data_IF_283226546654
#
_entry.id   IF_283226546654
#
_cell.length_a   1.000
_cell.length_b   1.000
_cell.length_c   1.000
_cell.angle_alpha   90.00
_cell.angle_beta   90.00
_cell.angle_gamma   90.00
#
_symmetry.space_group_name_H-M   'P 1'
#
loop_
_entity.id
_entity.type
_entity.pdbx_description
1 polymer ?
#
# COMPACT_ATOMS: atom_id res chain seq x y z
N UNK A 1 20.56 2.43 46.19
CA UNK A 1 21.63 3.31 45.62
C UNK A 1 22.81 2.98 44.72
N UNK A 2 23.57 2.30 45.33
CA UNK A 2 24.55 1.09 44.28
C UNK A 2 24.34 0.43 42.82
N UNK A 3 22.98 0.01 43.10
CA UNK A 3 22.11 -0.60 41.89
C UNK A 3 21.70 0.36 40.81
N UNK A 4 21.23 1.61 41.41
CA UNK A 4 20.77 2.36 40.01
C UNK A 4 22.35 3.48 39.48
N UNK A 5 23.34 3.15 40.29
CA UNK A 5 24.46 3.77 39.61
C UNK A 5 25.06 2.60 38.57
N UNK A 6 25.12 1.53 38.87
CA UNK A 6 25.32 0.46 38.01
C UNK A 6 24.89 0.61 36.52
N UNK A 7 23.82 0.73 36.40
CA UNK A 7 22.60 0.52 35.81
C UNK A 7 22.84 1.18 34.83
N UNK A 8 23.34 2.23 35.29
CA UNK A 8 23.33 4.24 34.14
C UNK A 8 24.45 3.92 33.70
N UNK A 9 25.87 3.54 34.57
CA UNK A 9 26.86 3.30 33.66
C UNK A 9 27.32 2.41 32.55
N UNK A 10 26.59 1.20 32.95
CA UNK A 10 26.28 -0.01 32.06
C UNK A 10 25.73 0.61 30.34
N UNK A 11 24.18 1.73 30.69
CA UNK A 11 23.47 1.97 29.79
C UNK A 11 24.43 3.35 29.26
N UNK A 12 25.20 4.00 29.91
CA UNK A 12 26.03 4.85 28.79
C UNK A 12 26.90 4.03 28.01
N UNK A 13 27.85 3.29 28.35
CA UNK A 13 28.61 2.54 27.66
C UNK A 13 27.95 1.78 26.73
N UNK A 14 26.85 1.07 26.71
CA UNK A 14 26.38 0.81 25.54
C UNK A 14 26.19 1.39 24.33
N UNK A 15 25.53 2.69 24.66
CA UNK A 15 25.06 3.94 23.62
C UNK A 15 26.08 4.45 23.17
N UNK A 16 27.44 4.76 24.31
CA UNK A 16 27.96 5.66 23.40
C UNK A 16 29.59 5.21 22.86
N UNK A 17 29.83 3.60 22.94
CA UNK A 17 30.98 2.79 22.17
C UNK A 17 30.52 2.86 20.95
N UNK A 18 29.47 2.24 20.23
CA UNK A 18 29.52 2.32 18.72
C UNK A 18 29.60 3.63 18.10
N UNK A 19 28.86 4.64 18.52
CA UNK A 19 29.30 6.40 17.82
C UNK A 19 30.71 6.49 18.34
N UNK A 20 31.75 6.38 18.86
CA UNK A 20 32.80 6.54 19.60
C UNK A 20 33.96 5.67 18.35
N UNK A 21 33.43 4.43 17.77
CA UNK A 21 34.19 3.56 17.01
C UNK A 21 33.57 4.06 15.93
N UNK A 22 32.75 4.45 15.11
CA UNK A 22 31.90 5.29 13.84
C UNK A 22 33.12 6.26 14.06
N UNK A 23 33.23 7.30 14.70
CA UNK A 23 34.00 8.53 14.76
C UNK A 23 35.63 8.05 14.29
N UNK A 24 35.98 6.86 14.32
CA UNK A 24 37.69 6.32 14.26
C UNK A 24 37.99 5.74 13.07
N UNK A 25 36.40 5.73 12.18
CA UNK A 25 36.64 4.82 10.80
C UNK A 25 37.25 5.91 9.72
N UNK A 26 38.77 5.60 9.70
CA UNK A 26 39.14 6.52 8.51
C UNK A 26 37.83 6.40 6.99
N UNK A 27 37.17 7.28 5.97
CA UNK A 27 36.22 7.24 4.99
C UNK A 27 37.84 6.46 4.09
N UNK A 28 37.08 5.25 3.55
CA UNK A 28 37.92 4.73 2.55
C UNK A 28 37.32 5.55 1.35
N UNK A 29 38.13 6.16 0.61
CA UNK A 29 38.12 6.53 -0.77
C UNK A 29 38.81 5.75 -1.87
N UNK A 30 37.81 4.88 -2.39
CA UNK A 30 38.50 4.20 -3.42
C UNK A 30 37.18 3.92 -4.25
N UNK A 31 37.29 4.83 -5.27
CA UNK A 31 36.20 5.74 -6.38
C UNK A 31 37.26 4.75 -7.86
N UNK A 32 36.96 3.33 -8.11
CA UNK A 32 37.64 2.61 -8.68
C UNK A 32 36.54 3.15 -10.40
N UNK A 33 36.75 3.97 -11.27
CA UNK A 33 36.04 4.11 -12.15
C UNK A 33 36.87 3.00 -13.33
N UNK A 34 35.72 1.91 -13.66
CA UNK A 34 35.67 1.33 -14.82
C UNK A 34 35.06 1.59 -15.94
N UNK A 35 36.43 2.09 -17.03
CA UNK A 35 35.72 2.70 -17.77
C UNK A 35 35.47 1.92 -18.96
N UNK A 36 34.01 1.75 -19.64
CA UNK A 36 33.48 0.52 -20.60
C UNK A 36 34.49 0.99 -21.85
N UNK A 37 34.71 0.19 -22.55
CA UNK A 37 34.96 0.46 -24.08
C UNK A 37 33.86 1.02 -25.22
N UNK A 38 33.84 1.53 -25.69
CA UNK A 38 33.30 2.00 -26.88
C UNK A 38 32.97 1.30 -28.00
N UNK A 39 31.86 0.80 -28.52
CA UNK A 39 31.41 0.05 -29.31
C UNK A 39 31.98 0.43 -30.57
N UNK A 40 32.32 -0.27 -31.38
CA UNK A 40 33.07 0.06 -32.81
C UNK A 40 31.80 -0.17 -33.86
N UNK A 41 31.66 1.09 -34.72
CA UNK A 41 30.89 0.96 -35.77
C UNK A 41 31.31 -0.03 -36.81
N UNK A 42 30.42 -0.71 -36.86
CA UNK A 42 30.59 -1.55 -38.57
C UNK A 42 30.17 -1.09 -39.54
N UNK A 43 30.42 -0.59 -40.58
CA UNK A 43 30.14 0.11 -41.78
C UNK A 43 29.93 -1.05 -42.58
N UNK A 44 28.86 -1.32 -43.37
CA UNK A 44 28.03 -2.36 -43.83
C UNK A 44 28.40 -1.82 -45.52
N UNK A 45 29.13 -2.41 -46.43
CA UNK A 45 29.31 -2.48 -47.88
C UNK A 45 28.13 -3.16 -48.85
N UNK A 46 27.47 -1.93 -49.21
CA UNK A 46 26.15 -1.45 -50.18
C UNK A 46 26.74 -3.19 -51.61
N UNK A 47 26.24 -4.19 -51.97
CA UNK A 47 26.63 -4.64 -52.75
C UNK A 47 25.33 -4.36 -54.42
N UNK A 48 26.05 -4.06 -55.45
CA UNK A 48 25.31 -3.79 -56.27
C UNK A 48 24.53 -4.82 -57.04
N UNK A 49 22.91 -4.44 -56.80
CA UNK A 49 21.83 -5.42 -57.72
C UNK A 49 22.25 -5.18 -59.37
N UNK A 50 22.27 -6.22 -59.58
CA UNK A 50 22.09 -6.79 -61.38
C UNK A 50 20.58 -7.03 -61.75
N UNK A 51 20.00 -6.25 -62.33
CA UNK A 51 18.17 -6.26 -63.01
C UNK A 51 18.34 -8.01 -63.97
N UNK A 52 17.54 -9.11 -63.12
CA UNK A 52 17.68 -10.11 -64.10
C UNK A 52 15.75 -9.95 -64.19
N UNK A 53 15.51 -9.73 -65.78
CA UNK A 53 14.23 -9.79 -66.30
C UNK A 53 14.15 -11.12 -66.24
N UNK A 54 12.98 -11.50 -65.32
CA UNK A 54 11.97 -13.14 -65.41
C UNK A 54 11.09 -12.70 -66.03
N UNK A 55 10.09 -13.18 -67.00
CA UNK A 55 8.83 -13.16 -67.18
C UNK A 55 8.05 -13.78 -66.34
N UNK A 56 7.27 -13.58 -65.40
CA UNK A 56 5.95 -14.26 -64.63
C UNK A 56 4.63 -14.62 -65.45
N UNK A 57 4.52 -15.76 -65.32
CA UNK A 57 2.81 -16.45 -66.10
C UNK A 57 2.63 -16.18 -64.10
N UNK A 58 1.04 -15.42 -64.40
CA UNK A 58 0.42 -15.42 -63.04
C UNK A 58 -0.28 -16.60 -63.16
N UNK A 59 -0.43 -17.17 -61.82
CA UNK A 59 -1.00 -18.17 -60.86
C UNK A 59 -1.86 -17.42 -60.00
N UNK A 60 -3.36 -17.75 -59.77
CA UNK A 60 -3.65 -17.25 -58.95
C UNK A 60 -3.35 -17.69 -57.51
N UNK A 61 -2.82 -16.67 -56.74
CA UNK A 61 -2.57 -17.29 -55.39
C UNK A 61 -3.22 -17.91 -54.35
N UNK A 62 -3.06 -18.63 -54.25
CA UNK A 62 -3.49 -19.98 -53.00
C UNK A 62 -3.55 -19.04 -51.77
N UNK A 63 -5.13 -18.89 -51.00
CA UNK A 63 -5.60 -18.36 -49.53
C UNK A 63 -4.00 -18.58 -48.80
N UNK A 64 -3.22 -17.65 -48.87
CA UNK A 64 -2.37 -17.72 -47.37
C UNK A 64 -2.96 -18.23 -45.87
N UNK A 65 -2.84 -19.13 -45.46
CA UNK A 65 -3.44 -19.43 -44.45
C UNK A 65 -2.55 -18.67 -43.20
N UNK A 66 -2.90 -17.83 -42.12
CA UNK A 66 -2.06 -16.91 -41.66
C UNK A 66 -1.57 -17.87 -40.43
N UNK A 67 -0.39 -17.93 -40.41
CA UNK A 67 0.16 -19.19 -39.15
C UNK A 67 -0.28 -19.00 -38.03
N UNK A 68 -0.89 -19.42 -37.67
CA UNK A 68 -1.71 -19.46 -36.02
C UNK A 68 -0.89 -18.99 -35.18
N UNK A 69 -1.19 -17.65 -34.55
CA UNK A 69 -0.11 -16.93 -33.26
C UNK A 69 -0.37 -17.85 -32.87
N UNK A 70 0.60 -19.15 -31.90
CA UNK A 70 0.94 -19.90 -31.24
C UNK A 70 0.84 -18.52 -29.80
N UNK A 71 -0.26 -18.87 -28.86
CA UNK A 71 0.00 -17.99 -27.83
C UNK A 71 0.93 -17.89 -27.18
N UNK A 72 1.25 -16.57 -26.38
CA UNK A 72 2.66 -16.58 -25.93
C UNK A 72 2.60 -17.20 -24.68
N UNK A 73 3.34 -17.77 -23.62
CA UNK A 73 3.29 -18.06 -22.44
C UNK A 73 2.92 -16.64 -21.88
N UNK A 74 1.61 -17.08 -20.88
CA UNK A 74 1.24 -16.27 -19.98
C UNK A 74 2.29 -16.00 -19.25
N UNK A 75 2.52 -14.49 -18.58
CA UNK A 75 3.18 -14.02 -17.96
C UNK A 75 2.75 -13.82 -16.79
N UNK A 76 3.07 -14.99 -15.57
CA UNK A 76 2.56 -15.05 -14.50
C UNK A 76 3.01 -14.32 -13.36
N UNK A 77 4.27 -13.74 -13.83
CA UNK A 77 4.89 -12.96 -12.54
C UNK A 77 3.67 -11.47 -12.18
N UNK A 78 4.06 -11.58 -10.88
CA UNK A 78 3.31 -10.56 -10.16
C UNK A 78 3.80 -9.01 -10.10
N UNK A 79 2.96 -8.12 -10.35
CA UNK A 79 3.54 -7.10 -10.66
C UNK A 79 3.35 -6.22 -9.14
N UNK A 80 2.02 -6.30 -8.72
CA UNK A 80 1.96 -6.16 -7.33
C UNK A 80 0.85 -7.02 -6.59
N UNK A 81 1.33 -7.34 -4.83
CA UNK A 81 0.07 -7.76 -4.45
C UNK A 81 0.72 -7.11 -2.83
N UNK A 82 -0.36 -7.17 -2.74
CA UNK A 82 -1.07 -6.63 -1.00
C UNK A 82 -0.08 -7.63 0.17
N UNK A 83 0.62 -6.97 1.25
CA UNK A 83 0.84 -7.90 2.35
C UNK A 83 0.34 -7.69 2.95
N UNK A 84 -0.14 -8.34 4.12
CA UNK A 84 -0.65 -8.46 5.43
C UNK A 84 -0.31 -8.80 6.87
N UNK A 85 -0.66 -8.93 7.62
CA UNK A 85 -0.11 -10.31 9.06
C UNK A 85 -0.03 -11.48 8.63
N UNK A 86 -1.20 -12.14 7.71
CA UNK A 86 -1.15 -13.39 7.86
C UNK A 86 -0.15 -13.56 6.23
N UNK A 87 0.24 -12.65 5.55
CA UNK A 87 0.86 -12.77 4.31
C UNK A 87 1.01 -12.39 3.08
N UNK A 88 1.15 -12.50 1.81
CA UNK A 88 1.34 -12.25 0.49
C UNK A 88 -0.18 -12.43 -0.10
N UNK A 89 -1.10 -11.27 -0.03
CA UNK A 89 -2.32 -12.05 -0.72
C UNK A 89 -2.49 -12.19 -2.04
N UNK A 90 -2.37 -13.66 -2.50
CA UNK A 90 -2.44 -13.80 -3.91
C UNK A 90 -3.82 -13.59 -4.80
N UNK A 91 -4.85 -13.68 -4.01
CA UNK A 91 -6.04 -13.36 -4.48
C UNK A 91 -7.11 -12.68 -3.21
N UNK A 92 -7.94 -11.78 -3.72
CA UNK A 92 -9.08 -11.18 -2.65
C UNK A 92 -10.31 -12.55 -2.92
N UNK A 93 -10.81 -12.98 -3.53
CA UNK A 93 -12.03 -13.51 -4.21
C UNK A 93 -11.84 -14.98 -4.52
N UNK A 94 -10.92 -15.19 -3.04
CA UNK A 94 -10.76 -17.06 -2.87
C UNK A 94 -11.79 -17.44 -2.54
N UNK A 95 -12.63 -18.75 -3.00
CA UNK A 95 -13.73 -19.20 -2.46
C UNK A 95 -13.52 -20.24 -1.49
N UNK A 96 -13.92 -20.29 -0.49
CA UNK A 96 -13.68 -21.13 0.69
C UNK A 96 -13.60 -22.80 0.50
N UNK A 97 -14.11 -23.08 -0.64
CA UNK A 97 -14.21 -24.72 -0.99
C UNK A 97 -12.20 -25.17 -1.48
N UNK A 98 -11.76 -23.68 -2.05
CA UNK A 98 -10.39 -23.82 -2.11
C UNK A 98 -9.34 -24.88 -0.94
N UNK A 99 -9.70 -24.18 0.32
CA UNK A 99 -9.28 -24.70 1.76
C UNK A 99 -9.35 -25.86 1.67
N UNK A 100 -8.38 -27.05 2.49
CA UNK A 100 -8.56 -28.36 2.91
C UNK A 100 -8.30 -28.63 4.52
N UNK A 101 -8.08 -29.65 4.87
CA UNK A 101 -7.58 -29.70 6.49
C UNK A 101 -8.51 -29.50 7.34
N UNK A 102 -7.82 -29.13 8.75
CA UNK A 102 -8.28 -28.58 9.78
C UNK A 102 -8.57 -26.90 9.77
N UNK A 103 -9.53 -26.13 10.45
CA UNK A 103 -9.03 -25.19 10.66
C UNK A 103 -8.03 -24.50 11.80
N UNK A 104 -7.24 -23.98 11.42
CA UNK A 104 -6.68 -23.12 12.15
C UNK A 104 -6.82 -21.36 12.45
N UNK A 105 -5.96 -20.97 13.63
CA UNK A 105 -5.87 -19.50 13.56
C UNK A 105 -4.82 -19.45 12.85
N UNK A 106 -3.82 -18.48 11.67
CA UNK A 106 -3.24 -17.99 11.69
C UNK A 106 -2.92 -16.35 12.60
N UNK A 107 -1.30 -16.37 13.45
CA UNK A 107 -1.53 -15.22 14.36
C UNK A 107 -0.70 -14.02 13.70
N UNK A 108 -1.95 -13.19 14.27
CA UNK A 108 -2.39 -11.96 13.88
C UNK A 108 -3.43 -11.03 14.94
N UNK A 109 -2.85 -9.88 15.63
CA UNK A 109 -3.61 -9.31 16.56
C UNK A 109 -4.71 -8.93 15.62
N UNK A 110 -6.05 -8.48 16.46
CA UNK A 110 -6.87 -7.46 16.46
C UNK A 110 -8.34 -8.17 15.13
N UNK A 111 -8.19 -9.05 14.53
CA UNK A 111 -9.22 -9.78 13.44
C UNK A 111 -9.97 -10.76 13.61
N UNK A 112 -11.34 -11.23 13.53
CA UNK A 112 -11.07 -12.55 13.37
C UNK A 112 -11.12 -13.55 12.50
N UNK A 113 -9.81 -14.43 12.26
CA UNK A 113 -9.35 -15.03 11.02
C UNK A 113 -9.74 -16.84 11.16
N UNK A 114 -10.27 -17.14 9.96
CA UNK A 114 -10.09 -18.76 10.17
C UNK A 114 -9.76 -19.59 8.80
N UNK A 115 -7.94 -20.39 9.04
CA UNK A 115 -7.19 -20.56 7.78
C UNK A 115 -7.43 -22.31 7.64
N UNK A 116 -7.44 -22.46 5.99
CA UNK A 116 -6.89 -23.82 6.34
C UNK A 116 -6.26 -23.78 5.72
N UNK A 117 -4.98 -24.96 4.79
CA UNK A 117 -4.92 -24.98 4.16
C UNK A 117 -4.98 -25.54 2.72
N UNK A 118 -4.25 -24.15 1.47
CA UNK A 118 -5.14 -24.76 0.22
C UNK A 118 -4.59 -25.88 -0.54
N UNK A 119 -5.93 -26.27 -1.11
CA UNK A 119 -5.89 -27.16 -2.39
C UNK A 119 -5.15 -27.60 -3.13
N UNK A 120 -4.40 -27.98 -3.67
CA UNK A 120 -3.35 -27.91 -4.72
C UNK A 120 -4.10 -28.08 -6.33
N UNK A 121 -5.15 -28.97 -5.93
CA UNK A 121 -5.95 -29.51 -7.31
C UNK A 121 -7.24 -28.41 -7.64
N UNK A 122 -7.64 -27.46 -6.54
CA UNK A 122 -8.96 -26.04 -6.63
C UNK A 122 -8.43 -24.70 -6.99
N UNK A 123 -7.25 -24.52 -6.30
CA UNK A 123 -6.63 -23.41 -6.42
C UNK A 123 -6.08 -23.28 -7.94
N UNK A 124 -6.45 -22.13 -9.31
CA UNK A 124 -5.83 -21.63 -10.13
C UNK A 124 -4.37 -22.24 -10.29
N UNK A 125 -3.95 -22.30 -11.10
CA UNK A 125 -2.38 -22.89 -11.46
C UNK A 125 -1.41 -21.85 -11.26
N UNK A 126 -1.95 -20.86 -12.19
CA UNK A 126 -1.27 -19.68 -12.27
C UNK A 126 -0.94 -18.81 -11.15
N UNK A 127 -1.72 -18.78 -9.87
CA UNK A 127 -1.88 -18.69 -8.65
C UNK A 127 -1.33 -19.65 -7.76
N UNK A 128 -1.36 -21.28 -7.96
CA UNK A 128 -0.53 -22.24 -7.27
C UNK A 128 0.96 -22.37 -7.56
N UNK A 129 1.79 -21.64 -8.23
CA UNK A 129 3.00 -21.56 -9.24
C UNK A 129 3.39 -20.67 -8.40
N UNK A 130 3.36 -20.12 -7.68
CA UNK A 130 3.45 -18.38 -7.43
C UNK A 130 4.41 -19.41 -5.74
N UNK A 131 3.87 -20.36 -5.34
CA UNK A 131 4.40 -21.37 -4.15
C UNK A 131 5.64 -21.30 -4.90
N UNK A 132 6.62 -20.84 -3.60
CA UNK A 132 8.30 -20.69 -3.82
C UNK A 132 8.95 -19.95 -4.57
N UNK A 133 8.56 -19.22 -5.22
CA UNK A 133 8.96 -18.13 -5.94
C UNK A 133 10.23 -16.86 -4.60
N UNK A 134 10.15 -15.89 -5.22
CA UNK A 134 10.96 -15.04 -4.02
C UNK A 134 10.17 -13.79 -4.79
N UNK A 135 10.00 -12.64 -3.84
CA UNK A 135 9.03 -11.69 -3.92
C UNK A 135 10.16 -10.32 -2.92
N UNK A 136 9.92 -9.17 -3.70
CA UNK A 136 10.26 -8.24 -2.82
C UNK A 136 9.73 -7.76 -2.28
N UNK A 137 9.57 -6.97 -0.95
CA UNK A 137 8.45 -6.59 -0.51
C UNK A 137 8.95 -5.28 0.03
N UNK A 138 7.81 -4.16 -0.11
CA UNK A 138 8.57 -2.99 0.35
C UNK A 138 7.26 -2.60 1.04
N UNK A 139 8.29 -1.28 1.95
CA UNK A 139 7.47 -0.41 3.19
C UNK A 139 7.15 0.87 2.46
N UNK A 140 6.48 1.59 2.59
CA UNK A 140 5.97 3.22 2.52
C UNK A 140 7.76 3.51 1.75
N UNK A 141 8.46 3.48 2.49
CA UNK A 141 10.11 4.08 2.04
C UNK A 141 10.58 3.66 0.92
N UNK A 142 10.26 2.48 0.22
CA UNK A 142 11.18 1.32 -0.43
C UNK A 142 11.59 -0.12 0.07
N UNK A 143 11.40 -0.68 -0.91
CA UNK A 143 12.17 -1.87 -0.13
C UNK A 143 12.80 -2.28 0.90
N UNK A 144 12.24 -3.47 1.66
CA UNK A 144 12.75 -3.60 2.76
C UNK A 144 13.59 -5.16 2.62
N UNK A 145 12.74 -6.25 2.09
CA UNK A 145 13.74 -6.98 1.89
C UNK A 145 13.08 -8.40 0.74
N UNK A 146 13.64 -9.32 0.42
CA UNK A 146 13.33 -10.63 -0.48
C UNK A 146 13.43 -11.68 0.12
N UNK A 147 11.73 -12.16 0.11
CA UNK A 147 11.41 -12.94 0.47
C UNK A 147 10.89 -14.36 -0.44
N UNK A 148 10.79 -15.73 0.79
CA UNK A 148 9.98 -16.40 -0.59
C UNK A 148 9.09 -16.85 -0.37
N UNK A 149 7.71 -17.06 -1.39
CA UNK A 149 6.54 -17.54 -0.93
C UNK A 149 6.45 -19.41 -0.42
N UNK A 150 6.09 -19.10 0.77
CA UNK A 150 5.97 -20.56 1.62
C UNK A 150 4.39 -20.97 1.62
N UNK A 151 4.17 -22.15 2.14
CA UNK A 151 2.80 -22.72 1.82
C UNK A 151 1.54 -21.73 1.84
N UNK A 152 0.25 -22.14 0.78
CA UNK A 152 -0.37 -21.11 0.38
C UNK A 152 -1.74 -21.84 1.64
N UNK A 153 -2.61 -20.74 2.15
CA UNK A 153 -3.79 -20.55 2.88
C UNK A 153 -4.72 -20.40 2.27
N UNK A 154 -5.74 -20.39 2.18
CA UNK A 154 -7.45 -20.18 2.32
C UNK A 154 -7.42 -19.09 3.90
N UNK A 155 -7.43 -17.71 3.71
CA UNK A 155 -7.99 -17.36 4.81
C UNK A 155 -9.17 -16.69 4.80
N UNK A 156 -10.23 -16.89 5.48
CA UNK A 156 -11.74 -16.44 5.90
C UNK A 156 -11.64 -15.48 6.95
N UNK A 157 -11.47 -14.09 7.10
CA UNK A 157 -11.66 -12.78 7.61
C UNK A 157 -13.58 -12.47 8.11
N UNK A 158 -13.69 -11.95 9.26
CA UNK A 158 -14.71 -10.86 9.78
C UNK A 158 -13.85 -9.32 10.08
N UNK A 159 -14.48 -8.11 9.11
CA UNK A 159 -13.80 -7.32 9.48
C UNK A 159 -14.85 -6.44 10.27
N UNK A 160 -16.22 -6.97 10.56
CA UNK A 160 -17.01 -6.32 11.44
C UNK A 160 -16.57 -5.79 13.02
N UNK A 161 -17.47 -4.91 13.27
CA UNK A 161 -16.69 -3.71 14.51
C UNK A 161 -16.49 -4.68 15.90
N UNK A 162 -17.29 -5.73 15.91
CA UNK A 162 -17.04 -6.91 17.30
C UNK A 162 -17.18 -8.46 16.90
N UNK A 163 -17.01 -9.15 17.81
CA UNK A 163 -17.46 -10.37 18.06
C UNK A 163 -18.84 -10.53 18.31
N UNK A 164 -19.18 -9.64 18.86
CA UNK A 164 -20.98 -9.67 19.19
C UNK A 164 -21.73 -9.79 17.83
N UNK A 165 -21.42 -9.15 16.90
CA UNK A 165 -21.59 -8.98 15.29
C UNK A 165 -22.28 -10.10 14.66
N UNK A 166 -20.38 -10.97 14.54
CA UNK A 166 -20.32 -12.01 14.08
C UNK A 166 -21.37 -13.67 14.52
N UNK A 167 -21.62 -13.11 15.81
CA UNK A 167 -22.79 -14.27 16.25
C UNK A 167 -24.51 -13.88 16.79
N UNK A 168 -24.39 -12.56 16.96
CA UNK A 168 -26.16 -11.66 16.18
C UNK A 168 -26.02 -10.82 15.36
N UNK A 169 -26.26 -11.09 14.29
CA UNK A 169 -26.11 -9.76 13.31
C UNK A 169 -27.44 -9.22 13.41
N UNK A 170 -28.85 -9.56 13.67
CA UNK A 170 -30.01 -9.49 13.27
C UNK A 170 -30.31 -9.24 15.09
N UNK A 171 -30.02 -9.54 16.07
CA UNK A 171 -30.46 -9.24 17.23
C UNK A 171 -29.68 -7.62 18.16
N UNK A 172 -30.66 -6.77 19.01
CA UNK A 172 -30.57 -6.40 20.34
C UNK A 172 -30.31 -7.12 21.54
N UNK A 173 -29.02 -8.59 21.53
CA UNK A 173 -29.18 -8.99 22.40
C UNK A 173 -28.11 -8.45 23.48
N UNK A 174 -27.98 -8.83 24.98
CA UNK A 174 -27.30 -8.13 26.25
C UNK A 174 -26.25 -8.24 25.61
N UNK A 175 -25.23 -7.31 25.37
CA UNK A 175 -23.55 -7.39 25.61
C UNK A 175 -23.59 -7.90 26.94
N UNK A 176 -23.71 -7.45 27.96
CA UNK A 176 -23.37 -8.18 29.49
C UNK A 176 -23.53 -9.46 29.27
N UNK A 177 -24.94 -10.25 28.79
CA UNK A 177 -24.81 -11.44 28.78
C UNK A 177 -23.64 -11.98 27.64
N UNK A 178 -23.69 -11.69 26.80
CA UNK A 178 -22.45 -12.04 25.32
C UNK A 178 -21.35 -12.11 26.34
N UNK A 179 -20.70 -10.89 26.71
CA UNK A 179 -19.15 -11.19 27.58
C UNK A 179 -19.50 -12.19 28.78
N UNK A 180 -20.38 -12.27 29.46
CA UNK A 180 -19.86 -13.53 30.84
C UNK A 180 -19.88 -14.67 29.47
N UNK A 181 -20.55 -15.11 28.25
CA UNK A 181 -20.68 -16.30 27.74
C UNK A 181 -19.50 -16.39 26.44
N UNK A 182 -18.73 -15.67 26.58
CA UNK A 182 -17.70 -15.33 25.36
C UNK A 182 -17.68 -16.95 24.25
N UNK A 183 -17.47 -16.47 23.39
CA UNK A 183 -17.35 -18.07 22.42
C UNK A 183 -15.71 -18.32 22.45
N UNK A 184 -15.84 -19.65 22.57
CA UNK A 184 -14.43 -20.28 22.57
C UNK A 184 -13.58 -19.90 21.11
N UNK A 185 -12.60 -19.82 21.19
CA UNK A 185 -12.22 -19.39 19.54
C UNK A 185 -12.00 -20.65 18.63
N UNK A 186 -12.26 -21.88 18.87
CA UNK A 186 -12.88 -23.14 18.04
C UNK A 186 -14.22 -22.54 17.59
N UNK A 187 -14.92 -22.20 18.53
CA UNK A 187 -16.05 -21.63 17.95
C UNK A 187 -16.28 -19.81 16.89
N UNK A 188 -15.67 -19.21 17.19
CA UNK A 188 -15.65 -17.91 16.56
C UNK A 188 -14.77 -18.54 15.24
N UNK A 189 -13.26 -19.70 14.95
CA UNK A 189 -13.15 -19.46 13.76
C UNK A 189 -13.97 -20.44 13.07
N UNK A 190 -14.76 -21.67 13.78
CA UNK A 190 -15.99 -22.00 12.83
C UNK A 190 -17.07 -21.45 12.25
N UNK A 191 -17.65 -19.94 12.84
CA UNK A 191 -18.55 -19.23 12.68
C UNK A 191 -17.79 -18.04 11.38
N UNK A 192 -16.48 -17.72 11.23
CA UNK A 192 -16.30 -16.99 10.65
C UNK A 192 -16.05 -17.81 9.07
N UNK A 193 -15.37 -19.21 9.45
CA UNK A 193 -15.17 -19.94 8.76
C UNK A 193 -16.97 -20.36 7.31
N UNK A 194 -17.78 -20.41 8.28
CA UNK A 194 -19.05 -20.57 7.45
C UNK A 194 -19.85 -19.64 6.82
N UNK A 195 -19.83 -18.26 7.53
CA UNK A 195 -20.13 -17.12 7.19
C UNK A 195 -19.53 -16.68 5.55
N UNK A 196 -18.61 -16.64 5.79
CA UNK A 196 -17.76 -16.60 4.34
C UNK A 196 -17.92 -17.89 3.28
N UNK A 197 -18.60 -18.98 4.21
CA UNK A 197 -18.77 -19.94 2.85
C UNK A 197 -20.03 -20.05 2.07
N UNK A 198 -20.78 -19.58 3.22
CA UNK A 198 -22.26 -19.06 2.32
C UNK A 198 -22.51 -17.89 0.87
N UNK A 199 -22.68 -18.94 0.12
CA UNK A 199 -22.79 -18.11 -1.49
C UNK A 199 -23.57 -16.78 -1.01
N UNK A 200 -24.45 -16.56 -0.38
CA UNK A 200 -24.87 -15.22 -0.04
C UNK A 200 -24.08 -14.25 0.45
N UNK A 201 -23.17 -13.82 0.02
CA UNK A 201 -22.46 -12.19 -0.25
C UNK A 201 -23.44 -10.79 -0.34
N UNK A 202 -24.64 -11.21 0.84
CA UNK A 202 -25.02 -9.46 1.28
C UNK A 202 -24.66 -9.14 2.31
N UNK A 203 -23.28 -9.36 2.85
CA UNK A 203 -22.91 -8.48 3.24
C UNK A 203 -21.24 -8.49 2.70
N UNK A 204 -21.01 -7.36 2.60
CA UNK A 204 -19.70 -6.54 2.15
C UNK A 204 -18.55 -6.75 3.01
N UNK A 205 -19.13 -7.40 4.65
CA UNK A 205 -17.90 -7.88 5.19
C UNK A 205 -17.28 -8.88 5.47
N UNK A 206 -17.37 -9.85 4.50
CA UNK A 206 -16.99 -10.86 4.59
C UNK A 206 -16.69 -11.23 3.48
N UNK A 207 -14.87 -11.71 3.68
CA UNK A 207 -13.36 -12.01 2.40
C UNK A 207 -12.74 -13.09 3.00
N UNK A 208 -13.06 -14.02 1.71
CA UNK A 208 -12.00 -14.93 1.92
C UNK A 208 -10.97 -15.05 0.79
N UNK A 209 -9.51 -14.81 1.68
CA UNK A 209 -8.27 -14.87 0.29
C UNK A 209 -7.48 -16.07 0.44
N UNK A 210 -6.62 -16.02 -0.98
CA UNK A 210 -5.93 -17.26 -0.99
C UNK A 210 -4.75 -16.08 -0.40
N UNK A 211 -3.84 -16.85 0.57
CA UNK A 211 -2.84 -15.89 1.11
C UNK A 211 -1.34 -17.03 1.23
N UNK A 212 -0.49 -16.63 1.03
CA UNK A 212 0.94 -17.01 0.53
C UNK A 212 1.86 -16.75 1.59
N UNK A 213 2.15 -17.70 2.76
CA UNK A 213 3.36 -17.37 4.02
C UNK A 213 4.58 -17.10 3.13
N UNK A 214 5.22 -16.35 4.47
CA UNK A 214 6.24 -15.14 3.91
C UNK A 214 7.58 -15.70 4.79
N UNK A 215 8.04 -16.58 4.25
CA UNK A 215 9.68 -17.13 4.55
C UNK A 215 10.72 -16.29 4.59
N UNK A 216 10.90 -15.18 5.00
CA UNK A 216 11.94 -14.16 5.42
C UNK A 216 12.16 -14.35 6.68
N UNK A 217 13.11 -12.87 7.38
CA UNK A 217 13.18 -12.65 8.47
C UNK A 217 13.01 -11.56 8.80
N UNK A 218 13.20 -10.98 10.56
CA UNK A 218 12.46 -10.16 10.72
C UNK A 218 12.75 -8.52 9.78
N UNK A 219 13.41 -8.44 8.62
CA UNK A 219 13.29 -7.19 8.04
C UNK A 219 12.43 -7.32 7.31
N UNK A 220 11.74 -8.04 6.86
CA UNK A 220 10.35 -8.03 5.78
C UNK A 220 9.39 -7.49 7.32
N UNK A 221 9.26 -7.00 8.00
CA UNK A 221 8.51 -6.35 9.22
C UNK A 221 7.99 -5.26 8.71
N UNK A 222 6.76 -4.33 8.92
CA UNK A 222 6.46 -3.41 8.07
C UNK A 222 5.87 -3.45 6.51
N UNK A 223 5.92 -4.32 5.98
CA UNK A 223 6.03 -4.82 4.52
C UNK A 223 4.41 -4.76 4.12
N UNK A 224 4.02 -3.96 3.65
CA UNK A 224 2.66 -3.12 2.80
C UNK A 224 2.27 -4.00 1.76
N UNK A 225 3.61 -4.12 0.41
CA UNK A 225 2.94 -4.59 -0.50
C UNK A 225 4.42 -5.69 -1.51
N UNK A 226 4.35 -6.11 -2.38
CA UNK A 226 5.40 -7.04 -2.67
C UNK A 226 5.07 -7.43 -4.40
N UNK A 227 6.07 -7.07 -4.66
CA UNK A 227 6.54 -7.38 -6.30
C UNK A 227 7.21 -8.75 -6.43
N UNK A 228 7.15 -9.53 -7.72
CA UNK A 228 8.16 -10.59 -7.73
C UNK A 228 8.99 -10.16 -8.23
N UNK A 229 10.57 -11.03 -7.46
CA UNK A 229 12.23 -10.35 -7.43
C UNK A 229 12.41 -10.33 -8.73
N UNK A 230 11.73 -11.46 -9.47
CA UNK A 230 12.78 -11.33 -10.89
C UNK A 230 12.30 -9.61 -11.78
N UNK A 231 11.16 -9.40 -11.57
CA UNK A 231 10.94 -7.95 -12.34
C UNK A 231 12.28 -7.11 -12.12
N UNK A 232 12.17 -6.05 -12.93
CA UNK A 232 12.78 -5.34 -12.86
C UNK A 232 12.54 -4.06 -11.19
N UNK A 233 13.22 -3.11 -10.47
CA UNK A 233 12.94 -2.05 -9.50
C UNK A 233 11.92 -1.52 -10.52
N UNK A 234 10.39 -1.36 -9.47
CA UNK A 234 9.32 -0.05 -9.66
C UNK A 234 10.25 0.66 -9.73
N UNK A 235 9.60 1.91 -10.08
CA UNK A 235 9.92 3.27 -9.79
C UNK A 235 8.92 3.79 -8.60
N UNK A 236 9.45 4.36 -7.60
CA UNK A 236 8.93 4.56 -6.54
C UNK A 236 9.57 6.36 -5.92
N UNK A 237 7.77 7.06 -5.52
CA UNK A 237 7.78 8.18 -5.07
C UNK A 237 8.61 8.45 -3.99
N UNK A 238 8.91 9.00 -3.40
CA UNK A 238 9.77 9.54 -1.99
C UNK A 238 9.06 10.71 -1.74
N UNK A 239 8.10 10.42 -0.67
CA UNK A 239 8.02 11.47 0.30
C UNK A 239 9.10 12.50 0.50
N UNK A 240 8.88 13.77 0.63
CA UNK A 240 9.69 14.88 1.50
C UNK A 240 8.88 16.13 1.69
N UNK A 241 9.19 16.75 3.47
CA UNK A 241 8.54 17.35 3.88
C UNK A 241 10.06 18.62 4.09
N UNK A 242 11.48 18.47 3.47
CA UNK A 242 11.88 19.12 3.22
C UNK A 242 11.87 20.58 2.59
N UNK A 243 11.89 21.27 3.64
CA UNK A 243 11.22 23.60 2.71
C UNK A 243 12.02 23.13 1.10
N UNK A 244 11.26 23.73 0.30
CA UNK A 244 12.02 23.94 -1.13
C UNK A 244 11.53 25.36 -1.90
N UNK A 245 11.50 26.02 -2.78
CA UNK A 245 10.44 26.95 -3.56
C UNK A 245 9.19 26.43 -3.65
N UNK A 246 9.18 25.10 -4.11
CA UNK A 246 8.26 24.72 -4.27
C UNK A 246 7.03 24.55 -3.55
N UNK A 247 7.29 23.69 -2.23
CA UNK A 247 6.27 23.86 -0.73
C UNK A 247 6.36 24.99 -0.45
N UNK A 248 7.41 26.00 -0.35
CA UNK A 248 6.56 27.49 0.01
C UNK A 248 6.23 28.64 -0.74
N UNK A 249 5.69 27.94 -1.83
CA UNK A 249 5.19 28.60 -3.07
C UNK A 249 3.68 27.70 -2.92
N UNK A 250 3.33 26.64 -2.45
CA UNK A 250 2.12 26.10 -2.39
C UNK A 250 1.61 26.17 -1.07
N UNK A 251 2.15 26.77 -0.32
CA UNK A 251 1.59 27.71 1.14
C UNK A 251 1.30 28.67 0.78
N UNK A 252 1.99 29.28 0.39
CA UNK A 252 1.74 31.02 -0.33
C UNK A 252 0.41 30.63 -0.87
N UNK A 253 0.14 30.05 -2.08
CA UNK A 253 -1.29 29.73 -2.63
C UNK A 253 -2.31 29.61 -2.10
N UNK A 254 -2.03 28.61 -0.87
CA UNK A 254 -3.15 28.04 -0.18
C UNK A 254 -3.51 29.29 1.07
N UNK A 255 -2.73 29.86 1.33
CA UNK A 255 -2.74 31.02 2.52
C UNK A 255 -3.47 32.17 1.61
N UNK A 256 -3.58 32.54 0.20
CA UNK A 256 -4.16 33.22 -0.53
C UNK A 256 -5.21 32.95 -1.05
N UNK A 257 -5.79 31.83 -0.88
CA UNK A 257 -6.88 30.90 -1.64
C UNK A 257 -8.29 31.66 -1.22
N UNK A 258 -9.24 31.36 -1.31
CA UNK A 258 -10.60 31.58 -1.75
C UNK A 258 -11.29 30.95 -0.75
N UNK A 259 -10.75 29.45 -0.75
CA UNK A 259 -11.13 27.96 0.34
C UNK A 259 -10.60 28.05 1.66
N UNK A 260 -9.45 28.65 2.06
CA UNK A 260 -8.67 29.41 3.07
C UNK A 260 -10.18 30.29 3.53
N UNK A 261 -10.28 31.27 2.92
CA UNK A 261 -11.04 32.51 3.57
C UNK A 261 -12.60 31.72 3.87
N UNK A 262 -13.34 31.04 3.14
CA UNK A 262 -14.16 30.38 3.40
C UNK A 262 -14.79 29.88 4.51
N UNK A 263 -13.65 28.78 4.69
CA UNK A 263 -12.57 27.80 5.54
C UNK A 263 -13.48 28.69 7.08
N UNK A 264 -12.39 29.93 7.04
CA UNK A 264 -12.47 31.00 8.04
C UNK A 264 -13.81 31.14 8.45
N UNK A 265 -14.26 31.85 7.57
CA UNK A 265 -15.75 32.56 7.55
C UNK A 265 -16.81 31.42 8.51
N UNK A 266 -16.67 29.91 7.75
CA UNK A 266 -17.67 29.00 8.22
C UNK A 266 -17.60 28.53 9.83
N UNK A 267 -16.07 28.71 9.92
CA UNK A 267 -15.54 28.50 11.18
C UNK A 267 -16.10 29.70 12.09
N UNK A 268 -16.01 30.90 11.99
CA UNK A 268 -16.17 31.86 12.62
C UNK A 268 -18.02 31.72 13.16
N UNK A 269 -18.67 31.65 11.62
CA UNK A 269 -20.23 31.39 11.91
C UNK A 269 -20.28 30.44 12.80
N UNK A 270 -19.67 28.89 12.84
CA UNK A 270 -19.78 28.07 13.73
C UNK A 270 -20.11 28.25 14.95
N UNK A 271 -18.51 28.85 15.37
CA UNK A 271 -18.39 29.17 17.06
C UNK A 271 -19.34 30.58 17.29
N UNK A 272 -20.20 31.09 16.53
CA UNK A 272 -21.01 32.25 16.49
C UNK A 272 -22.36 31.14 17.19
N UNK A 273 -22.52 30.09 16.75
CA UNK A 273 -24.05 29.32 17.11
C UNK A 273 -24.08 28.27 18.22
N UNK A 274 -22.51 27.41 18.76
CA UNK A 274 -22.86 26.98 19.99
C UNK A 274 -22.55 27.92 21.25
N UNK A 275 -22.26 26.62 22.13
CA UNK A 275 -22.75 27.24 23.56
C UNK A 275 -20.73 27.89 24.23
N UNK A 276 -20.97 28.65 24.79
CA UNK A 276 -19.68 29.45 25.63
C UNK A 276 -18.80 27.82 26.12
N UNK A 277 -19.15 26.74 26.74
CA UNK A 277 -18.20 25.86 26.81
C UNK A 277 -17.83 25.39 25.77
N UNK A 278 -18.74 24.87 24.98
CA UNK A 278 -18.53 24.43 23.43
C UNK A 278 -17.17 25.33 22.52
N UNK A 279 -17.66 26.46 22.67
CA UNK A 279 -16.67 27.66 22.20
C UNK A 279 -14.88 27.56 23.09
N UNK A 280 -15.34 27.58 24.31
CA UNK A 280 -13.93 27.59 24.50
C UNK A 280 -13.17 26.04 24.34
N UNK A 281 -13.53 25.11 23.92
CA UNK A 281 -13.09 23.60 23.71
C UNK A 281 -12.76 23.87 22.51
N UNK A 282 -13.17 24.72 21.32
CA UNK A 282 -12.88 24.27 19.61
C UNK A 282 -11.60 25.24 19.33
N UNK A 283 -11.91 26.51 20.40
CA UNK A 283 -10.64 27.90 20.41
C UNK A 283 -11.20 28.84 19.56
N UNK A 284 -9.88 29.54 18.86
CA UNK A 284 -9.85 30.56 18.15
C UNK A 284 -9.49 30.10 16.66
N UNK A 285 -9.96 31.12 15.41
CA UNK A 285 -8.89 30.52 14.05
C UNK A 285 -7.54 30.78 14.42
N UNK A 286 -7.16 31.46 15.11
CA UNK A 286 -5.39 31.47 14.95
C UNK A 286 -5.20 30.41 15.85
N UNK A 287 -5.64 29.92 16.92
CA UNK A 287 -5.28 29.02 17.25
C UNK A 287 -5.57 27.36 16.98
N UNK A 288 -6.80 27.38 16.21
CA UNK A 288 -6.68 26.16 15.05
C UNK A 288 -5.84 26.53 14.01
N UNK A 289 -5.36 27.59 13.56
CA UNK A 289 -4.28 27.54 12.60
C UNK A 289 -2.70 27.32 13.30
N UNK A 290 -2.33 27.71 14.21
CA UNK A 290 -1.46 27.32 14.78
C UNK A 290 -1.10 26.60 15.35
N UNK A 291 -2.02 25.35 16.10
CA UNK A 291 -2.09 23.66 16.51
C UNK A 291 -2.61 23.03 15.22
N UNK A 292 -2.83 23.10 14.00
CA UNK A 292 -2.62 22.63 12.89
C UNK A 292 -2.89 23.32 11.31
N UNK A 293 -1.30 23.78 11.10
CA UNK A 293 -0.80 24.98 10.40
C UNK A 293 -0.70 23.72 8.98
N UNK A 294 -0.90 24.76 7.74
CA UNK A 294 -0.65 24.12 6.85
C UNK A 294 1.40 23.75 5.98
N UNK A 295 0.68 22.09 6.07
CA UNK A 295 1.83 20.97 5.81
C UNK A 295 1.56 21.05 4.46
N UNK A 296 2.93 20.41 3.48
CA UNK A 296 3.33 20.26 2.49
C UNK A 296 4.14 19.44 1.74
N UNK A 297 4.08 18.24 1.50
CA UNK A 297 4.44 16.58 1.15
C UNK A 297 4.93 17.22 -0.30
N UNK A 298 6.32 17.09 -0.78
CA UNK A 298 6.93 16.76 -2.15
C UNK A 298 6.83 15.41 -2.39
N UNK A 299 6.52 14.69 -3.27
CA UNK A 299 6.50 13.45 -3.65
C UNK A 299 7.52 13.27 -5.20
N UNK A 300 8.98 12.73 -4.56
CA UNK A 300 9.86 12.95 -5.22
C UNK A 300 10.33 11.62 -6.04
N UNK A 301 10.45 11.88 -7.40
CA UNK A 301 10.76 10.70 -8.47
C UNK A 301 12.61 10.11 -7.97
N UNK A 302 13.31 9.53 -8.94
CA UNK A 302 14.54 9.18 -8.76
C UNK A 302 15.52 10.26 -8.61
N UNK A 303 14.98 10.89 -9.38
CA UNK A 303 16.02 12.14 -10.18
C UNK A 303 15.95 13.21 -9.28
N UNK A 304 15.04 13.17 -8.17
CA UNK A 304 14.78 14.39 -7.07
C UNK A 304 13.84 14.94 -7.49
N UNK A 305 13.48 15.14 -8.56
CA UNK A 305 12.28 15.96 -9.29
C UNK A 305 10.67 15.87 -8.70
N UNK A 306 9.96 16.65 -8.06
CA UNK A 306 8.38 16.60 -7.49
C UNK A 306 7.92 16.73 -8.25
N UNK A 307 7.32 15.24 -8.37
CA UNK A 307 5.95 14.61 -9.28
C UNK A 307 4.32 15.06 -8.93
N UNK A 308 4.37 15.06 -7.74
CA UNK A 308 3.19 15.63 -6.66
C UNK A 308 3.95 16.51 -5.81
N UNK A 309 2.53 17.12 -5.17
CA UNK A 309 2.50 17.93 -3.92
C UNK A 309 1.20 17.54 -3.18
N UNK A 310 1.61 17.63 -2.21
CA UNK A 310 0.32 17.04 -1.18
C UNK A 310 0.55 18.13 -0.09
N UNK A 311 -1.15 18.97 -0.07
CA UNK A 311 -1.15 19.88 0.73
C UNK A 311 -2.20 19.30 2.05
N UNK A 312 -2.08 19.80 3.38
CA UNK A 312 -3.08 19.24 4.43
C UNK A 312 -2.88 20.68 5.25
N UNK A 313 -4.06 20.86 5.76
CA UNK A 313 -4.50 22.34 6.36
C UNK A 313 -5.18 21.86 7.14
N UNK A 314 -5.65 21.75 8.49
CA UNK A 314 -6.80 22.26 10.08
C UNK A 314 -7.09 20.88 10.04
N UNK A 315 -8.01 20.31 10.74
CA UNK A 315 -8.51 19.02 11.71
C UNK A 315 -9.42 19.17 11.69
N UNK A 316 -9.82 17.60 11.38
CA UNK A 316 -11.42 16.93 11.11
C UNK A 316 -12.07 15.94 12.41
N UNK A 317 -12.48 16.77 13.13
CA UNK A 317 -13.17 16.30 14.36
C UNK A 317 -14.61 15.44 14.01
N UNK A 318 -15.25 16.30 12.81
CA UNK A 318 -16.58 15.77 12.46
C UNK A 318 -16.83 14.66 12.72
N UNK A 319 -15.87 13.82 12.46
CA UNK A 319 -16.21 12.03 12.08
C UNK A 319 -17.08 11.26 13.00
N UNK A 320 -17.18 11.60 14.18
CA UNK A 320 -17.73 11.13 15.09
C UNK A 320 -18.49 12.21 16.40
N UNK A 321 -18.80 13.24 15.75
CA UNK A 321 -19.96 13.64 16.43
C UNK A 321 -20.53 15.39 15.89
N UNK A 322 -20.58 16.61 16.78
CA UNK A 322 -21.26 18.02 16.06
C UNK A 322 -19.87 19.00 16.06
N UNK A 323 -19.14 18.27 15.45
CA UNK A 323 -17.30 18.69 15.03
C UNK A 323 -17.86 19.87 13.73
N UNK A 324 -16.37 20.77 14.07
CA UNK A 324 -16.32 21.75 12.23
C UNK A 324 -15.37 21.61 11.87
N UNK A 325 -15.72 20.80 10.77
CA UNK A 325 -14.77 20.53 9.15
C UNK A 325 -13.84 21.25 8.81
N UNK A 326 -12.76 21.81 9.28
CA UNK A 326 -12.15 22.53 8.99
C UNK A 326 -11.09 22.49 8.09
N UNK A 327 -10.61 21.27 7.83
CA UNK A 327 -9.84 20.47 7.21
C UNK A 327 -9.71 20.81 5.71
N UNK A 328 -8.89 21.56 5.16
CA UNK A 328 -8.34 21.39 3.26
C UNK A 328 -7.30 20.51 3.37
N UNK A 329 -7.53 19.56 1.96
CA UNK A 329 -6.47 18.75 1.57
C UNK A 329 -6.31 19.13 0.04
N UNK A 330 -5.65 19.02 -0.37
CA UNK A 330 -4.61 18.85 -1.96
C UNK A 330 -4.10 17.61 -2.05
N UNK A 331 -3.88 17.17 -3.41
CA UNK A 331 -3.15 16.48 -4.31
C UNK A 331 -3.00 17.13 -5.58
N UNK A 332 -1.32 17.56 -5.57
CA UNK A 332 -1.29 18.30 -7.13
C UNK A 332 -0.39 17.36 -7.85
N UNK A 333 -0.48 17.50 -8.88
CA UNK A 333 0.57 16.94 -9.62
C UNK A 333 1.27 18.10 -10.51
N UNK A 334 2.68 17.91 -10.49
CA UNK A 334 3.50 19.18 -10.55
C UNK A 334 4.10 18.76 -12.05
N UNK A 335 3.49 19.75 -12.79
CA UNK A 335 3.75 19.78 -14.71
C UNK A 335 4.64 20.85 -14.58
N UNK A 336 5.50 21.25 -15.61
CA UNK A 336 6.34 22.24 -15.63
C UNK A 336 6.23 23.59 -14.42
N UNK A 337 6.41 22.93 -13.28
CA UNK A 337 5.90 23.50 -12.28
C UNK A 337 4.97 24.44 -11.95
N UNK A 338 3.71 24.22 -12.60
CA UNK A 338 2.54 24.29 -12.23
C UNK A 338 1.74 23.25 -11.23
N UNK A 339 0.84 23.59 -11.10
CA UNK A 339 0.19 22.37 -9.50
C UNK A 339 -1.23 22.60 -10.37
N UNK A 340 -1.18 21.26 -10.50
CA UNK A 340 -2.29 20.36 -11.49
C UNK A 340 -3.16 19.64 -10.90
N UNK A 341 -4.68 19.91 -9.94
CA UNK A 341 -5.30 19.45 -9.41
C UNK A 341 -5.30 17.95 -9.54
N UNK A 342 -5.19 16.97 -8.72
CA UNK A 342 -5.86 15.57 -9.12
C UNK A 342 -7.53 15.29 -8.78
N UNK A 343 -7.51 13.94 -8.81
CA UNK A 343 -8.62 13.65 -8.04
C UNK A 343 -8.13 12.34 -6.90
N UNK A 344 -7.39 12.45 -6.50
CA UNK A 344 -6.32 11.79 -5.53
C UNK A 344 -6.63 11.80 -4.17
N UNK A 345 -7.27 11.01 -3.41
CA UNK A 345 -7.00 11.52 -1.82
C UNK A 345 -5.53 11.86 -1.44
N UNK A 346 -5.63 12.46 -0.36
CA UNK A 346 -4.03 12.68 0.43
C UNK A 346 -4.01 11.79 0.99
N UNK A 347 -2.84 11.78 1.88
CA UNK A 347 -2.29 10.77 3.13
C UNK A 347 -2.22 9.54 1.75
N UNK A 348 -1.01 9.28 0.68
CA UNK A 348 -1.41 8.03 0.56
C UNK A 348 0.02 7.22 0.90
N UNK A 349 0.07 6.19 1.89
CA UNK A 349 1.54 5.67 1.90
C UNK A 349 2.34 5.15 1.39
N UNK A 350 2.00 5.44 0.23
CA UNK A 350 3.58 4.51 -1.49
C UNK A 350 2.59 5.46 -2.51
N UNK A 351 3.78 5.50 -3.09
CA UNK A 351 3.35 5.83 -4.48
C UNK A 351 4.35 5.13 -5.62
N UNK A 352 3.90 4.34 -6.66
CA UNK A 352 4.77 3.63 -7.67
C UNK A 352 4.38 3.54 -8.76
N UNK A 353 5.09 2.33 -9.57
CA UNK A 353 4.87 2.20 -10.89
C UNK A 353 4.86 0.75 -10.79
N UNK A 354 4.32 -0.20 -10.55
CA UNK A 354 4.70 -1.15 -10.22
C UNK A 354 4.77 -2.72 -11.23
N UNK A 355 4.29 -1.76 -12.83
CA UNK A 355 4.53 -2.87 -13.53
C UNK A 355 5.47 -2.64 -14.73
N UNK A 356 5.92 -0.66 -14.64
CA UNK A 356 6.73 0.02 -15.49
C UNK A 356 6.37 0.14 -16.47
N UNK A 357 5.05 0.66 -16.91
CA UNK A 357 4.02 1.10 -18.16
C UNK A 357 3.95 2.68 -17.48
N UNK A 358 4.94 3.36 -16.80
CA UNK A 358 4.57 4.79 -16.69
C UNK A 358 3.26 5.68 -15.93
N UNK A 359 2.51 4.53 -15.65
CA UNK A 359 1.22 5.06 -14.91
C UNK A 359 1.28 4.82 -12.93
N UNK A 360 1.02 5.57 -12.19
CA UNK A 360 1.15 5.59 -11.32
C UNK A 360 -0.12 4.79 -9.86
N UNK A 361 0.74 3.88 -9.21
CA UNK A 361 -0.22 3.59 -8.44
C UNK A 361 0.06 3.97 -7.18
N UNK A 362 -1.25 3.83 -6.31
CA UNK A 362 -1.26 4.92 -4.97
C UNK A 362 -1.39 3.59 -3.42
N UNK A 363 -1.59 3.64 -2.82
CA UNK A 363 -1.24 2.76 -1.68
C UNK A 363 -2.17 3.91 -0.50
N UNK A 364 -2.97 3.27 -0.28
CA UNK A 364 -3.72 4.34 0.95
C UNK A 364 -3.84 3.47 1.82
N UNK A 365 -4.07 3.59 3.18
CA UNK A 365 -4.45 2.84 4.47
C UNK A 365 -5.19 4.16 5.32
N UNK A 366 -6.39 3.33 5.89
CA UNK A 366 -7.43 3.43 6.11
C UNK A 366 -7.48 3.12 8.09
N UNK A 367 -6.89 3.88 8.95
CA UNK A 367 -7.43 3.53 10.28
C UNK A 367 -8.87 3.34 10.62
N UNK A 368 -9.49 3.60 9.92
CA UNK A 368 -10.54 3.68 10.09
C UNK A 368 -11.71 2.45 10.08
N UNK A 369 -11.45 2.31 9.08
CA UNK A 369 -12.25 0.48 8.38
C UNK A 369 -10.77 -0.43 8.44
N UNK A 370 -9.58 -0.18 9.37
CA UNK A 370 -8.69 -1.21 8.87
C UNK A 370 -8.46 -1.54 7.53
N UNK A 371 -8.32 -1.14 6.61
CA UNK A 371 -8.24 -1.17 4.85
C UNK A 371 -6.86 -0.97 4.54
N UNK A 372 -6.66 -1.50 3.38
CA UNK A 372 -5.52 -1.06 2.37
C UNK A 372 -6.58 -0.75 1.00
N UNK A 373 -5.95 0.30 0.71
CA UNK A 373 -6.88 0.66 -0.53
C UNK A 373 -5.66 0.50 -1.85
N UNK A 374 -5.52 -0.31 -2.63
CA UNK A 374 -4.83 0.32 -4.04
C UNK A 374 -6.15 1.43 -5.06
N UNK A 375 -5.06 2.12 -5.98
CA UNK A 375 -5.59 3.00 -6.82
C UNK A 375 -4.47 3.29 -7.65
N UNK A 376 -5.23 2.86 -9.12
CA UNK A 376 -4.15 2.79 -10.13
C UNK A 376 -5.43 4.06 -11.24
N UNK A 377 -4.36 5.16 -11.82
CA UNK A 377 -5.10 5.87 -12.81
C UNK A 377 -6.20 5.50 -14.27
N UNK A 378 -5.41 4.52 -14.49
CA UNK A 378 -5.98 4.17 -15.78
C UNK A 378 -6.85 2.70 -15.41
N UNK A 379 -6.56 2.02 -14.77
CA UNK A 379 -7.76 1.07 -14.86
C UNK A 379 -8.96 1.50 -14.29
N UNK A 380 -9.08 2.29 -13.58
CA UNK A 380 -10.43 3.23 -12.92
C UNK A 380 -10.85 1.35 -11.46
N UNK A 381 -9.58 1.17 -11.52
CA UNK A 381 -9.84 -0.22 -10.38
C UNK A 381 -9.69 0.11 -9.22
N UNK A 382 -10.00 0.67 -8.12
CA UNK A 382 -10.27 0.43 -6.64
C UNK A 382 -10.04 -0.88 -6.71
N UNK A 383 -8.74 -1.40 -6.00
CA UNK A 383 -8.55 -2.96 -4.81
C UNK A 383 -8.24 -2.21 -3.47
N UNK A 384 -9.31 -3.08 -2.81
CA UNK A 384 -9.71 -2.44 -1.43
C UNK A 384 -9.56 -3.88 -0.75
N UNK A 385 -8.27 -4.21 0.07
CA UNK A 385 -8.51 -5.07 1.39
C UNK A 385 -8.88 -4.71 2.48
N UNK A 386 -9.22 -4.97 3.41
CA UNK A 386 -9.43 -5.04 4.63
C UNK A 386 -8.19 -5.48 5.08
N UNK A 387 -7.77 -5.42 6.49
CA UNK A 387 -6.21 -5.98 7.18
C UNK A 387 -6.70 -6.69 8.28
N UNK A 388 -5.70 -7.53 8.53
CA UNK A 388 -4.97 -7.88 9.47
C UNK A 388 -4.26 -7.35 10.42
N UNK A 389 -4.85 -5.87 10.96
CA UNK A 389 -3.91 -5.52 11.69
C UNK A 389 -4.69 -5.45 13.14
N UNK A 390 -3.58 -5.23 14.30
CA UNK A 390 -4.31 -4.26 15.81
C UNK A 390 -3.47 -2.79 15.16
N UNK A 391 -3.90 -2.12 14.91
CA UNK A 391 -3.09 -0.62 15.43
C UNK A 391 -2.35 -0.79 16.41
N UNK A 392 -0.85 -0.53 16.19
CA UNK A 392 -0.12 0.01 17.48
C UNK A 392 -0.39 1.27 17.92
N UNK A 393 -0.61 0.64 19.21
CA UNK A 393 -0.88 1.36 20.04
C UNK A 393 0.04 2.21 21.04
#
# INVERSE_FOLDING_TARGET
>A
MARRTAELVVGMGLLLGPLAYALTLEPQTEVVVVQEPAPAAVELEAVPVVPVVETTVEVPPAPVVEPAVEPEPADDRIAFAFVNEAGLVLSTEAPTTWGTGRLHSDAGPGSYCASKRADARKVPEAMWVQRGRTFDLYGAEGKLCTARLGELSVLAQHDGPSLYQLFHPDEEADWDEFEANLPSEAKIRKRVWSLTADDEREHETEAAWLVAEIVGDDSCEGALWARDSSLPAPALLHPSDEPSPLTARRIAEHEASEELAETRTQYLEFLAEIDEPSRQQYGSWEKLVADHPATVTSWLDADGQARFVELQFGYSDAICGDGHYSFIGSFDRVEDGAFEPTDWEIEPVAIFDADLDGELERLYFSDHDNSATLRSETLGDTWTITQVWSCPC
#
